data_IF_158141863029
#
_entry.id   IF_158141863029
#
_cell.length_a   1.000
_cell.length_b   1.000
_cell.length_c   1.000
_cell.angle_alpha   90.00
_cell.angle_beta   90.00
_cell.angle_gamma   90.00
#
_symmetry.space_group_name_H-M   'P 1'
#
loop_
_entity.id
_entity.type
_entity.pdbx_description
1 polymer ?
#
# COMPACT_ATOMS: atom_id res chain seq x y z
N UNK A 1 -12.41 16.02 28.10
CA UNK A 1 -12.60 14.26 28.52
C UNK A 1 -12.42 13.94 26.73
N UNK A 2 -11.23 13.05 26.51
CA UNK A 2 -10.62 12.26 24.95
C UNK A 2 -11.83 10.84 25.60
N UNK A 3 -11.93 11.02 24.18
CA UNK A 3 -12.61 10.19 23.49
C UNK A 3 -12.19 8.33 23.60
N UNK A 4 -12.77 7.24 24.40
CA UNK A 4 -12.13 6.00 24.94
C UNK A 4 -11.68 4.67 23.66
N UNK A 5 -12.46 4.59 23.09
CA UNK A 5 -12.05 3.61 21.97
C UNK A 5 -12.67 4.08 20.49
N UNK A 6 -11.92 4.34 19.52
CA UNK A 6 -11.88 3.85 18.29
C UNK A 6 -11.42 2.68 17.60
N UNK A 7 -12.22 1.40 17.93
CA UNK A 7 -11.99 0.51 17.08
C UNK A 7 -11.53 0.14 15.94
N UNK A 8 -11.98 1.21 14.87
CA UNK A 8 -11.37 1.38 13.34
C UNK A 8 -10.11 2.66 13.73
N UNK A 9 -9.56 2.05 12.95
CA UNK A 9 -8.30 2.93 12.17
C UNK A 9 -7.75 3.04 10.84
N UNK A 10 -7.59 3.94 10.90
CA UNK A 10 -7.26 4.40 9.10
C UNK A 10 -5.88 3.98 8.84
N UNK A 11 -5.79 2.91 7.67
CA UNK A 11 -4.33 2.53 7.20
C UNK A 11 -4.04 3.55 6.10
N UNK A 12 -3.33 4.58 5.97
CA UNK A 12 -2.74 5.36 4.86
C UNK A 12 -1.94 4.56 3.96
N UNK A 13 -1.73 4.31 2.84
CA UNK A 13 -0.27 3.54 2.10
C UNK A 13 -0.47 4.37 0.77
N UNK A 14 0.97 3.67 0.30
CA UNK A 14 1.03 4.78 -1.43
C UNK A 14 0.99 3.75 -2.47
N UNK A 15 0.97 3.69 -3.61
CA UNK A 15 1.63 2.71 -4.42
C UNK A 15 2.11 3.75 -5.24
N UNK A 16 3.42 3.53 -5.69
CA UNK A 16 4.21 4.08 -6.39
C UNK A 16 4.25 3.87 -7.89
N UNK A 17 4.17 4.87 -8.39
CA UNK A 17 4.50 4.54 -10.05
C UNK A 17 5.72 3.81 -10.66
N UNK A 18 5.18 2.63 -10.95
CA UNK A 18 6.39 1.45 -10.77
C UNK A 18 6.80 1.80 -12.86
N UNK A 19 8.07 2.40 -12.90
CA UNK A 19 8.72 2.28 -14.36
C UNK A 19 8.96 0.49 -14.50
N UNK A 20 7.94 0.14 -15.80
CA UNK A 20 8.19 -1.18 -15.99
C UNK A 20 9.88 -1.21 -16.96
N UNK A 21 10.64 -1.73 -15.83
CA UNK A 21 12.12 -1.95 -16.90
C UNK A 21 12.04 -2.83 -17.69
N UNK A 22 11.03 -3.26 -18.85
CA UNK A 22 11.25 -3.79 -20.13
C UNK A 22 12.54 -2.63 -20.57
N UNK A 23 13.34 -3.45 -21.57
CA UNK A 23 14.56 -2.35 -22.16
C UNK A 23 13.56 -2.18 -23.49
N UNK A 24 13.00 -1.57 -23.23
CA UNK A 24 12.65 -0.80 -24.85
C UNK A 24 13.10 0.29 -24.53
N UNK A 25 14.57 0.59 -24.60
CA UNK A 25 15.06 1.79 -25.57
C UNK A 25 13.83 2.92 -25.93
N UNK A 26 13.27 3.90 -25.52
CA UNK A 26 12.97 5.35 -26.35
C UNK A 26 14.22 5.69 -26.60
N UNK A 27 15.00 5.47 -27.51
CA UNK A 27 16.03 6.38 -28.56
C UNK A 27 16.77 7.00 -27.54
N UNK A 28 17.57 7.03 -27.06
CA UNK A 28 18.54 8.00 -26.71
C UNK A 28 19.04 8.27 -28.32
N UNK A 29 18.55 9.75 -28.94
CA UNK A 29 18.84 10.13 -30.18
C UNK A 29 19.49 11.76 -29.66
N UNK A 30 20.51 11.68 -29.99
CA UNK A 30 21.28 13.02 -29.49
C UNK A 30 20.79 14.28 -29.80
N UNK A 31 19.27 14.62 -29.70
CA UNK A 31 19.06 15.69 -30.49
C UNK A 31 17.42 16.42 -30.26
N UNK A 32 17.03 15.21 -29.44
CA UNK A 32 15.33 15.56 -28.92
C UNK A 32 15.11 16.02 -27.53
N UNK A 33 14.92 17.19 -26.85
CA UNK A 33 14.32 17.96 -25.49
C UNK A 33 13.34 16.97 -25.48
N UNK A 34 13.55 15.78 -24.52
CA UNK A 34 12.84 15.38 -24.16
C UNK A 34 12.12 15.47 -22.83
N UNK A 35 10.78 15.87 -23.49
CA UNK A 35 9.72 16.16 -22.42
C UNK A 35 8.85 14.60 -22.60
N UNK A 36 9.41 13.91 -22.43
CA UNK A 36 8.58 12.54 -22.22
C UNK A 36 8.33 12.29 -20.78
N UNK A 37 7.54 13.27 -20.07
CA UNK A 37 6.29 12.90 -19.21
C UNK A 37 4.99 12.57 -19.55
N UNK A 38 4.89 11.66 -20.05
CA UNK A 38 3.87 10.54 -19.82
C UNK A 38 4.17 9.82 -18.33
N UNK A 39 3.52 10.13 -17.26
CA UNK A 39 3.47 9.23 -16.12
C UNK A 39 2.60 8.06 -16.44
N UNK A 40 3.08 6.77 -17.12
CA UNK A 40 2.54 5.69 -17.30
C UNK A 40 1.80 4.85 -15.89
N UNK A 41 0.82 5.53 -15.68
CA UNK A 41 -0.10 5.49 -14.14
C UNK A 41 -0.49 3.70 -14.26
N UNK A 42 0.45 2.55 -14.62
CA UNK A 42 -0.39 1.46 -14.68
C UNK A 42 -0.93 0.95 -13.92
N UNK A 43 -2.08 0.38 -13.90
CA UNK A 43 -2.70 -0.64 -13.31
C UNK A 43 -2.62 -1.65 -12.14
N UNK A 44 -2.22 -1.31 -10.88
CA UNK A 44 -1.57 -2.66 -10.14
C UNK A 44 -2.63 -3.35 -9.40
N UNK A 45 -2.38 -5.03 -9.83
CA UNK A 45 -3.15 -5.57 -8.83
C UNK A 45 -2.45 -5.27 -7.18
N UNK A 46 -3.63 -4.88 -6.22
CA UNK A 46 -2.68 -4.57 -4.70
C UNK A 46 -3.46 -5.39 -3.80
N UNK A 47 -2.48 -5.88 -2.64
CA UNK A 47 -3.01 -6.56 -1.41
C UNK A 47 -2.44 -5.67 -0.30
N UNK A 48 -3.54 -5.31 0.54
CA UNK A 48 -3.30 -5.30 1.86
C UNK A 48 -3.89 -6.05 2.82
N UNK A 49 -3.09 -6.49 3.86
CA UNK A 49 -3.27 -7.84 4.83
C UNK A 49 -2.81 -6.99 6.11
N UNK A 50 -3.15 -7.59 6.83
CA UNK A 50 -3.34 -7.72 8.77
C UNK A 50 -2.70 -8.75 9.02
N UNK A 51 -1.64 -8.82 9.89
CA UNK A 51 -1.19 -10.12 10.42
C UNK A 51 -0.86 -9.91 12.07
N UNK A 52 -1.09 -10.89 12.99
CA UNK A 52 -0.70 -10.90 14.17
C UNK A 52 0.71 -10.97 14.16
N UNK A 53 1.67 -10.86 15.19
CA UNK A 53 2.85 -11.26 15.52
C UNK A 53 3.65 -12.14 15.35
N UNK A 54 2.69 -13.73 15.33
CA UNK A 54 2.69 -15.11 14.72
C UNK A 54 2.77 -15.33 13.79
N UNK A 55 2.27 -14.13 12.54
CA UNK A 55 2.36 -13.78 11.02
C UNK A 55 0.52 -14.60 10.56
N UNK A 56 0.29 -14.77 11.44
CA UNK A 56 -1.27 -15.59 11.06
C UNK A 56 -2.32 -13.95 10.36
N UNK A 57 -2.46 -14.38 9.43
CA UNK A 57 -3.38 -13.59 8.53
C UNK A 57 -4.63 -12.81 9.17
N UNK A 58 -5.18 -12.03 9.89
CA UNK A 58 -6.25 -11.69 10.76
C UNK A 58 -6.86 -10.69 9.91
N UNK A 59 -6.84 -9.77 8.93
CA UNK A 59 -7.67 -9.47 7.75
C UNK A 59 -7.33 -8.68 6.35
N UNK A 60 -8.24 -8.90 6.09
CA UNK A 60 -7.85 -8.86 4.17
C UNK A 60 -7.95 -7.21 3.92
N UNK A 61 -7.96 -6.02 4.32
CA UNK A 61 -8.16 -4.76 3.63
C UNK A 61 -8.49 -4.37 2.20
N UNK A 62 -8.00 -4.62 1.94
CA UNK A 62 -7.49 -4.46 0.05
C UNK A 62 -6.95 -5.77 -0.55
N UNK A 63 -7.59 -6.15 -1.83
CA UNK A 63 -7.30 -7.01 -2.88
C UNK A 63 -7.96 -6.40 -4.04
N UNK A 64 -7.80 -5.36 -4.93
CA UNK A 64 -8.35 -4.83 -6.02
C UNK A 64 -6.72 -4.66 -7.04
N UNK A 65 -7.60 -3.85 -7.77
CA UNK A 65 -6.69 -3.24 -8.76
C UNK A 65 -6.88 -1.72 -8.81
N UNK A 66 -5.87 -1.08 -8.44
CA UNK A 66 -5.37 0.08 -8.38
C UNK A 66 -4.25 1.25 -9.24
N UNK A 67 -4.88 2.20 -9.56
CA UNK A 67 -3.40 3.12 -9.69
C UNK A 67 -2.65 3.48 -9.33
N UNK A 68 -1.44 3.80 -9.44
CA UNK A 68 -0.46 4.57 -8.18
C UNK A 68 -1.00 6.01 -7.97
N UNK A 69 -1.07 6.39 -7.01
CA UNK A 69 -1.59 7.40 -5.73
C UNK A 69 -1.19 6.81 -4.47
N UNK A 70 -2.19 7.67 -3.47
CA UNK A 70 -2.25 7.86 -2.09
C UNK A 70 -3.52 7.37 -1.85
N UNK A 71 -4.06 6.41 -0.85
CA UNK A 71 -4.82 5.64 -0.26
C UNK A 71 -5.01 5.77 0.80
N UNK A 72 -6.43 5.49 1.17
CA UNK A 72 -6.57 4.96 2.76
C UNK A 72 -7.62 4.04 2.63
N UNK A 73 -7.53 3.50 3.81
CA UNK A 73 -8.81 2.51 4.33
C UNK A 73 -9.15 2.30 5.73
N UNK A 74 -10.37 2.17 6.11
CA UNK A 74 -10.59 1.79 7.10
C UNK A 74 -10.48 0.35 7.86
N UNK A 75 -9.69 0.24 9.14
CA UNK A 75 -9.53 -1.07 9.60
C UNK A 75 -10.23 -0.96 10.80
N UNK A 76 -11.19 -1.93 10.29
CA UNK A 76 -11.86 -2.31 12.03
C UNK A 76 -11.38 -3.66 12.70
N UNK A 77 -10.89 -2.90 14.17
CA UNK A 77 -10.16 -4.19 14.84
C UNK A 77 -11.03 -4.24 15.99
N UNK A 78 -12.40 -4.36 16.02
CA UNK A 78 -13.06 -4.29 17.11
C UNK A 78 -13.38 -5.84 17.88
N UNK A 79 -12.56 -6.73 17.13
CA UNK A 79 -12.66 -8.38 17.49
C UNK A 79 -11.62 -8.46 17.52
N UNK A 80 -10.07 -7.52 17.88
CA UNK A 80 -8.87 -7.97 17.85
C UNK A 80 -8.41 -7.34 19.17
N UNK A 81 -6.80 -7.85 20.04
CA UNK A 81 -6.95 -7.95 21.10
C UNK A 81 -5.75 -6.90 21.06
N UNK A 82 -6.21 -6.20 22.28
CA UNK A 82 -4.52 -4.77 22.29
C UNK A 82 -3.23 -5.40 22.16
N UNK A 83 -2.09 -5.33 21.30
CA UNK A 83 -1.07 -5.88 21.27
C UNK A 83 -0.60 -5.42 19.60
N UNK A 84 0.52 -5.81 19.08
CA UNK A 84 1.43 -5.23 18.02
C UNK A 84 0.89 -6.56 17.02
N UNK A 85 0.17 -5.62 15.72
CA UNK A 85 -0.17 -6.12 14.50
C UNK A 85 1.48 -5.39 13.57
N UNK A 86 0.94 -6.36 12.34
CA UNK A 86 1.56 -5.85 11.05
C UNK A 86 0.68 -5.92 9.93
N UNK A 87 1.40 -4.92 8.87
CA UNK A 87 0.14 -4.90 7.97
C UNK A 87 1.25 -4.79 6.37
N UNK A 88 1.00 -5.83 5.36
CA UNK A 88 1.87 -6.06 4.39
C UNK A 88 0.87 -5.43 3.35
N UNK A 89 1.43 -4.43 2.62
CA UNK A 89 1.16 -3.96 1.00
C UNK A 89 1.62 -5.03 -0.03
N UNK A 90 1.71 -4.92 -1.00
CA UNK A 90 2.02 -4.94 -1.95
C UNK A 90 1.18 -5.29 -3.31
N UNK A 91 2.13 -4.62 -4.30
CA UNK A 91 1.58 -4.06 -5.41
C UNK A 91 2.76 -4.22 -6.91
N UNK A 92 2.55 -4.99 -7.35
CA UNK A 92 3.47 -5.65 -8.42
C UNK A 92 4.80 -5.88 -7.71
N UNK A 93 6.10 -5.46 -8.03
CA UNK A 93 7.34 -5.49 -7.38
C UNK A 93 7.46 -4.36 -6.20
N UNK A 94 6.53 -3.63 -5.67
CA UNK A 94 6.61 -3.30 -4.58
C UNK A 94 5.84 -3.57 -3.34
N UNK A 95 6.40 -3.98 -2.03
CA UNK A 95 6.21 -4.79 -1.31
C UNK A 95 6.92 -3.51 0.15
N UNK A 96 5.49 -3.30 0.87
CA UNK A 96 5.94 -2.69 2.10
C UNK A 96 5.36 -3.19 3.71
N UNK A 97 5.94 -3.21 4.74
CA UNK A 97 5.50 -4.07 5.99
C UNK A 97 5.71 -2.79 6.92
N UNK A 98 4.16 -2.16 7.48
CA UNK A 98 4.61 -1.61 8.53
C UNK A 98 4.07 -2.15 10.02
N UNK A 99 4.30 -1.22 10.93
CA UNK A 99 4.54 -1.81 12.47
C UNK A 99 2.83 -1.20 12.91
N UNK A 100 2.06 -1.53 13.70
CA UNK A 100 0.84 -1.07 14.30
C UNK A 100 0.64 -1.15 15.79
N UNK A 101 0.50 -0.31 16.48
CA UNK A 101 0.23 -0.86 18.15
C UNK A 101 -1.57 -0.83 18.14
N UNK A 102 -2.12 -1.44 18.79
CA UNK A 102 -3.83 -1.76 18.72
C UNK A 102 -3.85 -1.61 20.26
N UNK A 103 -4.13 -0.49 20.57
CA UNK A 103 -4.65 -0.24 21.92
C UNK A 103 -6.34 -0.16 22.16
N UNK A 104 -6.87 -1.16 23.12
CA UNK A 104 -8.31 -1.19 23.64
C UNK A 104 -7.95 -0.98 24.99
#
# INVERSE_FOLDING_TARGET
>A
YPNPFNPTTTIKYQIPNQVRDDNSSVIARSDATWQSNVEMRYIQSVRLIVYDILGREVATLVNQKQKPGNYEVEFNARNLKSGIYFYRISAGSYTEVKKMILLK
#
